data_IF_813005590177
#
_entry.id   IF_813005590177
#
_cell.length_a   1.000
_cell.length_b   1.000
_cell.length_c   1.000
_cell.angle_alpha   90.00
_cell.angle_beta   90.00
_cell.angle_gamma   90.00
#
_symmetry.space_group_name_H-M   'P 1'
#
loop_
_entity.id
_entity.type
_entity.pdbx_description
1 polymer ?
#
# COMPACT_ATOMS: atom_id res chain seq x y z
N UNK A 1 0.61 -44.73 29.19
CA UNK A 1 -0.35 -44.05 28.83
C UNK A 1 -1.97 -43.98 27.62
N UNK A 2 -0.77 -43.29 26.66
CA UNK A 2 -1.10 -43.20 24.94
C UNK A 2 -2.30 -44.19 25.09
N UNK A 3 -1.70 -45.32 24.94
CA UNK A 3 -2.99 -46.47 24.72
C UNK A 3 -4.53 -46.21 25.24
N UNK A 4 -4.53 -46.37 26.15
CA UNK A 4 -5.67 -46.13 27.41
C UNK A 4 -6.32 -44.76 27.20
N UNK A 5 -5.39 -44.10 26.96
CA UNK A 5 -6.38 -42.37 26.75
C UNK A 5 -6.89 -42.60 25.13
N UNK A 6 -6.20 -43.00 24.16
CA UNK A 6 -6.75 -43.43 22.87
C UNK A 6 -7.84 -44.39 22.69
N UNK A 7 -8.09 -45.73 24.04
CA UNK A 7 -8.83 -46.48 23.49
C UNK A 7 -10.21 -45.46 24.20
N UNK A 8 -9.91 -44.65 25.45
CA UNK A 8 -11.09 -44.12 26.50
C UNK A 8 -11.75 -43.24 24.97
N UNK A 9 -11.21 -42.24 24.19
CA UNK A 9 -11.52 -41.80 22.78
C UNK A 9 -12.24 -42.85 21.88
N UNK A 10 -11.66 -44.04 21.46
CA UNK A 10 -12.50 -44.86 20.50
C UNK A 10 -13.96 -45.15 21.02
N UNK A 11 -13.89 -45.75 22.68
CA UNK A 11 -15.34 -45.98 23.21
C UNK A 11 -16.36 -44.57 23.45
N UNK A 12 -15.63 -43.35 23.25
CA UNK A 12 -15.93 -41.94 23.29
C UNK A 12 -16.69 -41.91 22.09
N UNK A 13 -16.21 -42.44 21.00
CA UNK A 13 -16.42 -42.40 19.51
C UNK A 13 -15.73 -40.94 18.68
N UNK A 14 -14.58 -40.32 19.92
CA UNK A 14 -13.95 -39.15 19.62
C UNK A 14 -12.52 -39.78 18.68
N UNK A 15 -11.74 -40.80 18.64
CA UNK A 15 -11.14 -41.26 17.95
C UNK A 15 -10.20 -40.73 16.92
N UNK A 16 -11.17 -39.90 15.80
CA UNK A 16 -11.01 -39.07 14.88
C UNK A 16 -10.88 -37.36 15.22
N UNK A 17 -10.79 -37.49 16.57
CA UNK A 17 -10.66 -35.76 16.88
C UNK A 17 -9.21 -35.23 16.39
N UNK A 18 -8.98 -33.73 16.81
CA UNK A 18 -7.74 -33.18 16.97
C UNK A 18 -6.55 -33.65 17.83
N UNK A 19 -7.71 -33.80 19.23
CA UNK A 19 -7.24 -34.33 20.29
C UNK A 19 -6.31 -35.72 20.25
N UNK A 20 -7.26 -36.46 19.44
CA UNK A 20 -6.88 -37.74 19.35
C UNK A 20 -5.16 -38.46 18.72
N UNK A 21 -5.87 -36.92 17.22
CA UNK A 21 -4.66 -36.78 16.19
C UNK A 21 -2.99 -36.34 17.14
N UNK A 22 -3.55 -35.23 17.81
CA UNK A 22 -2.54 -34.53 18.45
C UNK A 22 -1.48 -35.52 19.63
N UNK A 23 -2.35 -36.78 20.54
CA UNK A 23 -1.98 -37.28 21.62
C UNK A 23 -1.11 -38.49 20.62
N UNK A 24 -1.70 -39.36 19.61
CA UNK A 24 -0.45 -39.96 18.83
C UNK A 24 0.36 -39.46 17.62
N UNK A 25 0.16 -37.89 17.55
CA UNK A 25 1.61 -37.25 17.26
C UNK A 25 2.54 -37.39 18.27
N UNK A 26 2.40 -36.77 19.64
CA UNK A 26 3.20 -36.77 20.63
C UNK A 26 3.91 -37.77 20.97
N UNK A 27 2.81 -38.93 21.09
CA UNK A 27 3.50 -40.22 21.45
C UNK A 27 4.58 -40.81 20.23
N UNK A 28 4.51 -40.65 18.88
CA UNK A 28 5.31 -41.04 17.84
C UNK A 28 6.31 -40.39 18.14
N UNK A 29 6.61 -38.90 18.47
CA UNK A 29 7.96 -38.24 18.65
C UNK A 29 8.48 -38.58 19.72
N UNK A 30 7.64 -38.77 20.88
CA UNK A 30 8.15 -38.73 22.02
C UNK A 30 9.05 -40.17 22.41
N UNK A 31 8.75 -41.53 21.50
CA UNK A 31 8.92 -42.68 21.04
C UNK A 31 10.24 -42.85 20.37
N UNK A 32 10.00 -42.13 19.06
CA UNK A 32 11.44 -41.81 18.36
C UNK A 32 12.38 -41.37 19.16
N UNK A 33 12.11 -40.26 20.21
CA UNK A 33 13.51 -39.58 20.82
C UNK A 33 13.88 -40.66 21.36
N UNK A 34 12.95 -41.15 22.21
CA UNK A 34 13.86 -42.14 23.17
C UNK A 34 13.92 -43.56 22.67
N UNK A 35 14.32 -43.68 21.09
CA UNK A 35 14.17 -44.70 20.48
C UNK A 35 13.10 -46.36 21.14
N UNK A 36 12.71 -46.02 21.41
CA UNK A 36 11.09 -46.78 21.81
C UNK A 36 9.94 -47.25 20.69
N UNK A 37 9.18 -48.09 20.64
CA UNK A 37 8.40 -48.06 19.70
C UNK A 37 6.97 -47.14 20.05
N UNK A 38 6.30 -46.60 19.16
CA UNK A 38 5.42 -46.19 19.67
C UNK A 38 3.62 -46.46 19.48
N UNK A 39 3.01 -46.37 19.75
CA UNK A 39 1.76 -46.89 19.80
C UNK A 39 1.41 -46.69 18.18
N UNK A 40 1.64 -46.05 17.43
CA UNK A 40 1.36 -46.31 16.31
C UNK A 40 1.89 -47.28 15.90
N UNK A 41 3.11 -47.88 15.60
CA UNK A 41 3.75 -48.60 15.00
C UNK A 41 3.45 -50.11 15.75
N UNK A 42 2.85 -49.88 17.23
CA UNK A 42 2.77 -50.97 17.83
C UNK A 42 1.76 -51.62 17.00
N UNK A 43 0.21 -50.63 16.76
CA UNK A 43 -0.72 -50.88 16.39
C UNK A 43 -0.28 -51.60 14.69
N UNK A 44 0.22 -51.38 13.81
CA UNK A 44 0.49 -51.24 12.31
C UNK A 44 0.94 -52.82 12.59
N UNK A 45 2.03 -53.17 13.56
CA UNK A 45 2.53 -54.56 13.99
C UNK A 45 1.58 -55.31 13.92
N UNK A 46 0.54 -54.74 14.96
CA UNK A 46 -0.52 -56.03 15.34
C UNK A 46 -1.84 -55.77 14.19
N UNK A 47 -1.62 -55.34 12.76
CA UNK A 47 -2.48 -55.42 11.74
C UNK A 47 -3.85 -54.86 11.80
N UNK A 48 -3.70 -53.62 12.87
CA UNK A 48 -4.68 -52.84 13.16
C UNK A 48 -4.19 -51.02 12.96
N UNK A 49 -3.68 -50.68 11.51
CA UNK A 49 -2.48 -49.53 11.55
C UNK A 49 -3.77 -48.57 12.02
N UNK A 50 -3.08 -47.30 12.82
CA UNK A 50 -3.60 -45.98 13.10
C UNK A 50 -2.42 -45.00 11.49
N UNK A 51 -2.95 -44.14 11.55
CA UNK A 51 -3.11 -42.76 10.55
C UNK A 51 -2.81 -41.56 11.82
N UNK A 52 -1.01 -41.84 11.46
CA UNK A 52 -0.20 -40.61 11.91
C UNK A 52 -0.95 -39.79 11.05
N UNK A 53 -1.07 -38.82 12.09
CA UNK A 53 -1.36 -36.95 11.35
C UNK A 53 0.14 -36.71 10.59
N UNK A 54 -0.04 -36.30 9.83
CA UNK A 54 0.83 -35.23 8.36
C UNK A 54 1.29 -33.66 9.10
N UNK A 55 0.28 -33.20 9.59
CA UNK A 55 0.06 -32.21 10.31
C UNK A 55 1.27 -31.78 11.68
N UNK A 56 2.22 -31.08 11.61
CA UNK A 56 2.80 -30.03 12.99
C UNK A 56 2.37 -30.33 13.96
N UNK A 57 3.12 -30.76 15.45
CA UNK A 57 2.40 -30.63 16.42
C UNK A 57 1.96 -29.44 17.08
N UNK A 58 2.37 -28.41 16.59
CA UNK A 58 2.14 -26.74 16.74
C UNK A 58 0.42 -26.26 15.86
N UNK A 59 0.45 -27.12 14.89
CA UNK A 59 -1.13 -26.58 14.53
C UNK A 59 -1.91 -27.15 14.98
N UNK A 60 -1.78 -28.78 15.28
CA UNK A 60 -2.58 -29.80 16.56
C UNK A 60 -3.05 -29.14 17.58
N UNK A 61 -2.16 -28.48 18.30
CA UNK A 61 -2.14 -28.18 19.96
C UNK A 61 -2.99 -26.35 19.43
N UNK A 62 -2.74 -25.85 18.97
CA UNK A 62 -3.06 -24.56 18.58
C UNK A 62 -4.68 -24.49 18.34
N UNK A 63 -5.08 -25.81 17.60
CA UNK A 63 -6.64 -26.19 17.43
C UNK A 63 -7.55 -26.36 19.03
N UNK A 64 -6.55 -27.55 19.56
CA UNK A 64 -7.00 -28.20 20.67
C UNK A 64 -7.04 -27.25 21.98
N UNK A 65 -6.16 -26.30 21.75
CA UNK A 65 -6.34 -25.45 23.02
C UNK A 65 -7.15 -24.22 22.74
N UNK A 66 -7.94 -24.13 21.35
CA UNK A 66 -9.10 -22.98 20.78
C UNK A 66 -10.46 -24.08 20.41
N UNK A 67 -10.21 -25.15 20.68
CA UNK A 67 -11.44 -26.08 20.30
C UNK A 67 -12.97 -25.43 20.67
N UNK A 68 -13.25 -24.81 21.73
CA UNK A 68 -14.10 -24.38 21.81
C UNK A 68 -14.89 -23.01 20.98
N UNK A 69 -13.41 -21.95 21.12
CA UNK A 69 -14.07 -21.02 19.87
C UNK A 69 -14.34 -21.65 18.23
N UNK A 70 -13.50 -22.51 18.32
CA UNK A 70 -13.92 -23.40 16.77
C UNK A 70 -14.99 -23.98 16.55
N UNK A 71 -15.82 -24.67 17.87
CA UNK A 71 -16.73 -25.29 17.51
C UNK A 71 -18.40 -24.14 17.67
N UNK A 72 -17.84 -22.82 18.78
CA UNK A 72 -18.56 -21.91 18.77
C UNK A 72 -18.74 -21.11 17.20
N UNK A 73 -17.61 -20.89 16.22
CA UNK A 73 -17.75 -20.63 14.73
C UNK A 73 -18.59 -21.48 13.81
N UNK A 74 -18.45 -23.02 14.36
CA UNK A 74 -18.86 -23.33 13.27
C UNK A 74 -20.59 -23.44 13.59
N UNK A 75 -20.80 -23.07 14.89
CA UNK A 75 -22.52 -23.22 15.10
C UNK A 75 -23.12 -22.15 14.50
N UNK A 76 -21.72 -20.71 15.18
CA UNK A 76 -22.48 -19.66 14.32
C UNK A 76 -22.76 -19.48 12.59
N UNK A 77 -21.72 -19.75 12.39
CA UNK A 77 -21.65 -19.89 10.55
C UNK A 77 -23.56 -20.90 10.17
N UNK A 78 -24.09 -22.16 11.20
CA UNK A 78 -25.34 -22.11 11.07
C UNK A 78 -26.28 -21.47 11.55
N UNK A 79 -25.85 -20.28 11.58
CA UNK A 79 -27.13 -19.40 11.89
C UNK A 79 -28.02 -18.61 10.60
N UNK A 80 -29.25 -18.95 10.34
CA UNK A 80 -29.74 -18.71 8.88
C UNK A 80 -29.97 -17.46 8.71
N UNK A 81 -30.05 -16.29 9.56
CA UNK A 81 -30.21 -14.50 9.38
C UNK A 81 -29.28 -14.76 8.64
N UNK A 82 -28.79 -14.37 7.93
CA UNK A 82 -27.27 -13.35 7.64
C UNK A 82 -26.86 -12.49 7.95
N UNK A 83 -27.54 -11.40 8.62
CA UNK A 83 -26.90 -10.43 9.48
C UNK A 83 -26.49 -10.91 10.94
N UNK A 84 -27.23 -11.84 11.54
CA UNK A 84 -27.52 -12.53 12.56
C UNK A 84 -25.93 -13.60 13.02
N UNK A 85 -25.52 -14.13 11.80
CA UNK A 85 -24.85 -14.84 11.19
C UNK A 85 -23.31 -14.24 11.62
N UNK A 86 -23.30 -12.96 10.30
CA UNK A 86 -22.08 -12.05 10.29
C UNK A 86 -21.41 -11.85 11.36
N UNK A 87 -22.71 -11.03 12.09
CA UNK A 87 -22.56 -10.25 13.64
C UNK A 87 -21.76 -11.06 14.66
N UNK A 88 -22.19 -12.56 14.88
CA UNK A 88 -21.68 -13.74 15.39
C UNK A 88 -20.68 -14.18 15.57
N UNK A 89 -20.22 -14.24 14.08
CA UNK A 89 -18.81 -14.31 13.65
C UNK A 89 -17.84 -13.73 14.08
N UNK A 90 -18.25 -12.41 13.72
CA UNK A 90 -17.48 -11.40 14.07
C UNK A 90 -16.91 -11.22 15.74
N UNK A 91 -17.92 -11.28 16.13
CA UNK A 91 -17.77 -11.66 18.17
C UNK A 91 -17.26 -12.94 18.50
N UNK A 92 -16.86 -13.73 17.71
CA UNK A 92 -15.98 -15.12 18.03
C UNK A 92 -15.05 -14.53 17.54
N UNK A 93 -14.86 -13.97 16.25
CA UNK A 93 -13.50 -14.03 16.01
C UNK A 93 -12.58 -12.54 16.57
N UNK A 94 -13.54 -11.63 16.96
CA UNK A 94 -13.18 -10.58 18.16
C UNK A 94 -12.74 -11.30 19.27
N UNK A 95 -12.90 -12.40 20.01
CA UNK A 95 -12.54 -12.95 21.38
C UNK A 95 -10.69 -12.51 21.37
N UNK A 96 -10.56 -12.13 22.38
CA UNK A 96 -8.79 -12.19 23.14
C UNK A 96 -8.60 -14.22 23.15
N UNK A 97 -7.05 -14.81 22.81
CA UNK A 97 -7.06 -15.70 23.17
C UNK A 97 -5.21 -14.94 23.27
N UNK A 98 -5.05 -14.78 24.46
CA UNK A 98 -3.69 -14.16 24.88
C UNK A 98 -3.52 -12.52 24.29
N UNK A 99 -2.52 -12.54 23.67
CA UNK A 99 -2.40 -10.87 22.88
C UNK A 99 -3.11 -11.10 21.93
N UNK A 100 -3.49 -12.08 21.19
CA UNK A 100 -4.32 -12.11 20.19
C UNK A 100 -5.44 -12.42 19.72
N UNK A 101 -6.66 -11.91 18.69
CA UNK A 101 -7.66 -12.55 18.56
C UNK A 101 -8.02 -13.87 18.01
N UNK A 102 -8.85 -14.54 18.39
CA UNK A 102 -9.20 -15.90 17.34
C UNK A 102 -9.01 -15.64 16.45
N UNK A 103 -9.33 -14.94 15.49
CA UNK A 103 -9.14 -14.49 14.65
C UNK A 103 -7.70 -14.51 13.79
N UNK A 104 -7.30 -13.77 14.36
CA UNK A 104 -5.23 -13.81 14.18
C UNK A 104 -4.97 -16.15 14.38
N UNK A 105 -5.02 -16.43 15.66
CA UNK A 105 -5.24 -17.69 15.48
C UNK A 105 -5.59 -18.47 14.43
N UNK A 106 -7.07 -18.53 14.09
CA UNK A 106 -7.61 -18.82 12.77
C UNK A 106 -6.88 -19.07 11.15
N UNK A 107 -5.43 -17.69 10.95
CA UNK A 107 -5.15 -17.45 10.26
C UNK A 107 -3.56 -18.04 10.63
N UNK A 108 -3.07 -18.69 11.66
CA UNK A 108 -1.84 -19.04 12.13
C UNK A 108 -2.27 -20.36 11.32
N UNK A 109 -3.22 -21.19 12.29
CA UNK A 109 -3.64 -22.73 11.99
C UNK A 109 -3.64 -23.02 10.24
N UNK A 110 -4.46 -21.94 9.43
CA UNK A 110 -4.31 -21.77 7.77
C UNK A 110 -3.21 -22.31 7.68
N UNK A 111 -1.95 -20.83 8.01
CA UNK A 111 -0.73 -20.59 7.77
C UNK A 111 -0.06 -22.36 7.88
N UNK A 112 0.15 -22.68 8.72
CA UNK A 112 1.07 -23.92 9.87
C UNK A 112 0.32 -24.76 8.94
N UNK A 113 -1.28 -24.90 8.58
CA UNK A 113 -2.14 -26.18 7.21
C UNK A 113 -1.13 -26.26 6.47
N UNK A 114 -0.76 -25.43 5.81
CA UNK A 114 -0.10 -25.73 4.07
C UNK A 114 1.00 -26.34 4.52
N UNK A 115 1.90 -26.34 5.66
CA UNK A 115 2.65 -27.46 5.72
C UNK A 115 2.16 -28.76 6.30
N UNK A 116 3.53 -29.61 6.49
CA UNK A 116 3.94 -30.87 6.74
C UNK A 116 4.41 -31.08 8.13
N UNK A 117 4.52 -32.05 9.03
CA UNK A 117 4.78 -32.62 10.11
C UNK A 117 6.65 -32.46 9.68
N UNK A 118 6.79 -32.75 8.30
CA UNK A 118 8.85 -32.57 7.90
C UNK A 118 8.58 -31.88 7.31
N UNK A 119 8.21 -31.24 6.61
CA UNK A 119 8.37 -29.71 5.98
C UNK A 119 7.66 -28.74 6.56
N UNK A 120 7.45 -27.92 7.81
CA UNK A 120 6.93 -27.40 8.56
C UNK A 120 6.51 -25.97 7.71
N UNK A 121 5.88 -25.23 8.08
CA UNK A 121 6.12 -23.45 7.69
C UNK A 121 7.07 -22.63 8.79
N UNK A 122 7.95 -22.31 8.35
CA UNK A 122 8.96 -21.15 9.57
C UNK A 122 8.02 -20.34 10.27
N UNK A 123 7.92 -20.75 11.71
CA UNK A 123 7.31 -19.50 12.51
C UNK A 123 7.13 -18.22 11.99
N UNK A 124 8.48 -17.47 11.13
CA UNK A 124 8.59 -16.43 10.46
C UNK A 124 7.62 -15.75 9.66
N UNK A 125 7.46 -16.75 8.85
CA UNK A 125 6.53 -16.67 7.54
C UNK A 125 5.37 -17.35 7.93
N UNK A 126 4.88 -17.90 9.04
CA UNK A 126 3.46 -17.93 10.07
C UNK A 126 3.14 -16.48 10.46
N UNK A 127 4.12 -15.88 11.22
CA UNK A 127 3.87 -14.44 12.05
C UNK A 127 3.41 -13.22 10.69
N UNK A 128 4.29 -13.44 9.55
CA UNK A 128 4.10 -12.55 8.27
C UNK A 128 2.86 -12.66 7.69
N UNK A 129 2.66 -14.14 7.46
CA UNK A 129 1.24 -14.01 6.92
C UNK A 129 0.15 -13.24 7.54
N UNK A 130 -0.23 -14.11 9.24
CA UNK A 130 -0.86 -13.58 10.07
C UNK A 130 -0.65 -11.66 10.09
N UNK A 131 0.23 -11.09 9.73
CA UNK A 131 0.24 -9.96 10.36
C UNK A 131 -0.06 -9.15 8.53
N UNK A 132 0.33 -9.79 7.05
CA UNK A 132 -0.54 -9.67 5.90
C UNK A 132 -1.77 -9.72 6.14
N UNK A 133 -2.14 -10.86 6.42
CA UNK A 133 -3.39 -10.56 6.45
C UNK A 133 -4.56 -9.64 7.44
N UNK A 134 -3.93 -9.01 8.38
CA UNK A 134 -4.44 -8.00 9.12
C UNK A 134 -4.50 -6.66 8.40
N UNK A 135 -3.48 -7.19 7.43
CA UNK A 135 -3.18 -5.58 6.67
C UNK A 135 -4.35 -5.57 5.22
N UNK A 136 -4.40 -6.98 5.25
CA UNK A 136 -5.65 -7.16 4.02
C UNK A 136 -7.16 -6.64 4.79
N UNK A 137 -7.38 -6.92 5.49
CA UNK A 137 -8.73 -6.85 6.74
C UNK A 137 -8.99 -5.07 6.61
N UNK A 138 -7.97 -4.67 6.69
CA UNK A 138 -7.62 -2.99 7.09
C UNK A 138 -7.70 -2.39 5.99
N UNK A 139 -7.05 -3.26 4.94
CA UNK A 139 -7.23 -2.14 3.38
C UNK A 139 -8.21 -3.08 2.32
N UNK A 140 -7.22 -4.01 1.57
CA UNK A 140 -7.36 -4.80 0.63
C UNK A 140 -5.72 -5.69 0.56
N UNK A 141 -6.33 -6.92 -0.48
CA UNK A 141 -5.23 -7.39 -0.77
C UNK A 141 -4.68 -7.36 -2.30
N UNK A 142 -5.39 -5.76 -2.31
CA UNK A 142 -4.71 -5.27 -3.58
C UNK A 142 -4.30 -3.39 -3.11
N UNK A 143 -4.61 -3.53 -1.90
CA UNK A 143 -3.71 -2.33 -1.66
C UNK A 143 -2.66 -1.88 -2.02
N UNK A 144 -1.95 -0.61 -1.93
CA UNK A 144 -0.66 -0.08 -1.42
C UNK A 144 0.33 -0.96 -0.76
N UNK A 145 -0.32 -1.11 0.66
CA UNK A 145 -0.08 -1.22 2.08
C UNK A 145 0.22 -2.69 1.77
N UNK A 146 -0.87 -3.55 1.52
CA UNK A 146 -0.51 -5.11 1.54
C UNK A 146 0.48 -5.62 0.06
N UNK A 147 0.36 -5.32 -0.84
CA UNK A 147 1.67 -5.28 -2.00
C UNK A 147 3.50 -4.92 -1.24
N UNK A 148 3.14 -3.58 -0.26
CA UNK A 148 4.33 -3.56 -0.03
C UNK A 148 5.05 -4.29 0.79
N UNK A 149 4.18 -4.45 1.85
CA UNK A 149 4.17 -6.05 2.91
C UNK A 149 4.83 -7.04 2.47
N UNK A 150 4.17 -7.85 1.18
CA UNK A 150 4.61 -8.96 0.20
C UNK A 150 5.54 -8.75 -0.27
N UNK A 151 5.95 -7.12 -0.86
CA UNK A 151 7.49 -6.86 -1.49
C UNK A 151 8.76 -6.97 -0.32
N UNK A 152 8.46 -6.12 1.21
CA UNK A 152 9.62 -6.37 1.20
C UNK A 152 9.83 -7.61 2.27
N UNK A 153 8.43 -8.67 2.13
CA UNK A 153 9.06 -9.80 3.07
C UNK A 153 9.18 -10.37 1.71
N UNK A 154 10.26 -11.76 1.37
CA UNK A 154 10.63 -11.96 0.45
C UNK A 154 10.06 -13.48 0.67
N UNK A 155 10.45 -14.44 1.87
CA UNK A 155 9.74 -15.41 2.47
C UNK A 155 8.13 -15.50 2.19
N UNK A 156 7.42 -14.54 3.14
CA UNK A 156 6.08 -14.38 2.86
C UNK A 156 5.68 -14.35 0.75
N UNK A 157 6.54 -13.78 0.44
CA UNK A 157 5.81 -13.76 -0.86
C UNK A 157 5.90 -14.78 -2.09
N UNK A 158 7.06 -15.86 -1.24
CA UNK A 158 7.22 -16.65 -1.97
C UNK A 158 6.26 -17.99 -1.34
N UNK A 159 6.15 -18.02 0.15
CA UNK A 159 5.30 -18.89 0.49
C UNK A 159 3.64 -18.49 -0.22
N UNK A 160 3.20 -16.98 -0.17
CA UNK A 160 1.80 -16.77 -1.23
C UNK A 160 1.96 -17.67 -2.24
N UNK A 161 2.96 -17.37 -3.05
CA UNK A 161 3.26 -17.53 -4.33
C UNK A 161 3.32 -19.52 -4.60
N UNK A 162 3.24 -19.88 -3.58
CA UNK A 162 4.17 -21.63 -4.07
C UNK A 162 2.75 -22.11 -4.32
N UNK A 163 2.37 -22.52 -5.45
CA UNK A 163 1.83 -23.29 -6.18
C UNK A 163 1.42 -24.96 -4.64
N UNK A 164 2.54 -25.01 -4.45
CA UNK A 164 2.54 -26.27 -3.52
C UNK A 164 1.41 -26.53 -2.07
N UNK A 165 1.46 -24.77 -1.75
CA UNK A 165 0.85 -24.77 -0.72
C UNK A 165 -0.87 -24.42 -0.90
N UNK A 166 -0.60 -23.32 -1.82
CA UNK A 166 -2.09 -22.33 -2.53
C UNK A 166 -2.88 -22.86 -4.13
N UNK A 167 -1.79 -23.72 -4.30
CA UNK A 167 -2.81 -24.78 -5.65
C UNK A 167 -3.04 -23.13 -6.52
N UNK A 168 -4.21 -23.10 -6.92
CA UNK A 168 -5.01 -22.52 -7.90
C UNK A 168 -5.19 -21.05 -7.36
N UNK A 169 -5.28 -20.89 -6.00
CA UNK A 169 -5.26 -20.01 -5.03
C UNK A 169 -4.37 -19.21 -4.65
N UNK A 170 -2.75 -19.73 -5.36
CA UNK A 170 -1.47 -19.21 -5.46
C UNK A 170 -1.21 -17.80 -6.08
N UNK A 171 -1.16 -17.12 -5.05
CA UNK A 171 -0.73 -15.59 -5.83
C UNK A 171 0.18 -15.03 -7.39
N UNK A 172 -0.35 -14.05 -7.73
CA UNK A 172 0.50 -14.32 -9.23
C UNK A 172 1.49 -12.75 -8.42
N UNK A 173 2.53 -13.09 -9.50
CA UNK A 173 3.96 -11.86 -8.65
C UNK A 173 3.14 -10.58 -9.24
N UNK A 174 3.38 -10.09 -7.76
CA UNK A 174 3.14 -8.47 -8.12
C UNK A 174 3.71 -7.28 -9.29
N UNK A 175 3.72 -7.94 -10.00
CA UNK A 175 4.43 -7.66 -11.84
C UNK A 175 5.36 -8.11 -11.87
N UNK A 176 5.31 -8.29 -13.57
CA UNK A 176 5.81 -9.41 -14.68
C UNK A 176 7.19 -8.79 -14.70
N UNK A 177 7.38 -7.79 -14.97
CA UNK A 177 9.11 -6.87 -14.80
C UNK A 177 9.07 -6.45 -13.73
N UNK A 178 10.02 -6.66 -13.06
CA UNK A 178 11.04 -6.40 -12.09
C UNK A 178 11.62 -5.55 -11.65
N UNK A 179 12.26 -4.73 -12.58
CA UNK A 179 12.82 -3.51 -13.33
C UNK A 179 11.63 -2.30 -13.11
N UNK A 180 10.46 -2.35 -13.20
CA UNK A 180 9.12 -1.61 -13.31
C UNK A 180 8.51 -1.56 -12.07
N UNK A 181 8.64 -3.07 -10.89
CA UNK A 181 8.25 -2.94 -9.71
C UNK A 181 8.87 -2.25 -9.13
N UNK A 182 10.15 -2.23 -9.03
CA UNK A 182 11.60 -1.77 -7.91
C UNK A 182 11.23 -0.21 -8.58
N UNK A 183 11.45 0.17 -9.95
CA UNK A 183 11.34 1.64 -9.65
C UNK A 183 10.46 2.35 -10.42
N UNK A 184 9.37 2.03 -10.34
CA UNK A 184 8.35 2.63 -10.60
C UNK A 184 7.42 2.59 -9.13
N UNK A 185 6.64 1.03 -9.02
CA UNK A 185 5.46 0.98 -8.06
C UNK A 185 5.58 0.66 -7.01
N UNK A 186 6.82 -0.05 -6.52
CA UNK A 186 7.78 -0.10 -5.52
C UNK A 186 7.61 1.61 -4.64
N UNK A 187 8.29 2.26 -5.41
CA UNK A 187 8.19 3.97 -4.46
C UNK A 187 7.08 4.50 -4.83
N UNK A 188 6.06 4.28 -5.58
CA UNK A 188 4.64 4.66 -5.84
C UNK A 188 3.52 4.18 -4.34
N UNK A 189 4.02 3.20 -4.26
CA UNK A 189 3.39 2.09 -3.17
C UNK A 189 3.98 2.69 -1.90
N UNK A 190 5.26 3.02 -1.34
CA UNK A 190 5.71 3.76 -0.25
C UNK A 190 5.39 4.91 -0.29
N UNK A 191 5.07 5.77 -1.44
CA UNK A 191 4.53 7.02 -0.89
C UNK A 191 2.88 7.06 -0.05
N UNK A 192 2.08 6.15 -0.84
CA UNK A 192 0.96 5.73 -0.94
C UNK A 192 0.85 5.67 0.30
N UNK A 193 1.55 4.69 1.18
CA UNK A 193 1.29 4.13 2.45
C UNK A 193 1.82 5.08 2.86
N UNK A 194 2.83 5.92 3.08
CA UNK A 194 3.47 7.05 3.89
C UNK A 194 2.51 8.18 4.44
N UNK A 195 1.77 8.66 3.18
CA UNK A 195 1.25 10.27 3.02
C UNK A 195 -0.58 9.51 2.69
N UNK A 196 -0.79 8.53 3.33
CA UNK A 196 -2.13 7.88 3.86
C UNK A 196 -3.23 9.09 4.03
N UNK A 197 -2.46 9.60 5.36
CA UNK A 197 -3.52 10.51 6.31
C UNK A 197 -3.32 11.77 5.27
N UNK A 198 -2.44 12.27 4.76
CA UNK A 198 -2.54 13.81 3.68
C UNK A 198 -3.36 13.91 2.85
N UNK A 199 -2.96 12.56 1.92
CA UNK A 199 -3.68 11.83 0.79
C UNK A 199 -5.63 12.17 1.64
N UNK A 200 -5.71 11.33 2.51
CA UNK A 200 -7.46 11.36 2.93
C UNK A 200 -8.13 12.63 3.17
N UNK A 201 -7.27 13.73 4.09
CA UNK A 201 -7.41 14.85 4.79
C UNK A 201 -7.56 16.12 3.13
N UNK A 202 -6.23 15.88 1.67
CA UNK A 202 -6.04 16.72 0.87
C UNK A 202 -7.90 16.35 0.24
N UNK A 203 -8.50 14.87 -0.17
CA UNK A 203 -9.14 14.32 -0.94
C UNK A 203 -10.35 15.06 -0.09
N UNK A 204 -10.88 15.27 0.97
CA UNK A 204 -11.90 15.67 1.71
C UNK A 204 -12.31 17.34 1.57
N UNK A 205 -11.25 17.81 0.82
CA UNK A 205 -10.83 18.97 0.00
C UNK A 205 -11.61 18.95 -1.56
N UNK A 206 -12.99 19.62 -1.62
CA UNK A 206 -13.56 19.97 -2.91
C UNK A 206 -12.65 20.04 -4.17
N UNK A 207 -12.78 19.39 -4.78
CA UNK A 207 -11.90 19.00 -6.33
C UNK A 207 -12.19 20.45 -6.84
N UNK A 208 -13.28 21.35 -6.98
CA UNK A 208 -13.34 22.78 -8.04
C UNK A 208 -12.90 23.76 -6.95
N UNK A 209 -12.85 23.42 -5.22
CA UNK A 209 -12.06 24.31 -4.52
C UNK A 209 -10.24 24.08 -4.35
N UNK A 210 -9.92 24.99 -5.49
CA UNK A 210 -8.79 24.89 -6.01
C UNK A 210 -8.09 26.01 -5.20
N UNK A 211 -8.23 27.02 -4.65
CA UNK A 211 -7.77 27.54 -3.23
C UNK A 211 -7.44 26.90 -1.97
N UNK A 212 -8.25 26.36 -1.76
CA UNK A 212 -8.20 25.31 -0.18
C UNK A 212 -6.94 24.75 -0.76
N UNK A 213 -7.40 23.41 -1.89
CA UNK A 213 -6.39 22.73 -2.06
C UNK A 213 -4.64 23.20 -2.39
N UNK A 214 -4.65 24.07 -3.00
CA UNK A 214 -3.38 25.09 -2.81
C UNK A 214 -2.91 25.47 -1.67
N UNK A 215 -3.93 26.01 -1.09
CA UNK A 215 -3.48 26.39 0.32
C UNK A 215 -3.26 25.15 1.44
N UNK A 216 -3.65 23.98 1.68
CA UNK A 216 -3.29 22.44 1.63
C UNK A 216 -1.65 22.52 1.34
N UNK A 217 -1.96 22.52 0.43
CA UNK A 217 0.01 22.05 -0.15
C UNK A 217 1.06 22.91 0.46
N UNK A 218 0.46 24.08 0.25
CA UNK A 218 1.43 25.52 0.60
C UNK A 218 1.71 25.25 2.01
N UNK A 219 0.58 24.53 3.02
CA UNK A 219 1.10 24.41 4.49
C UNK A 219 0.69 25.75 5.33
N UNK A 220 -0.17 26.70 4.87
CA UNK A 220 -0.70 27.86 4.84
C UNK A 220 -0.99 27.64 6.22
N UNK A 221 -0.77 28.59 7.54
CA UNK A 221 -1.07 28.14 9.12
C UNK A 221 -0.18 26.97 9.84
N UNK A 222 0.83 25.94 8.89
CA UNK A 222 1.59 25.35 9.32
C UNK A 222 2.93 26.22 10.26
N UNK A 223 3.56 25.99 11.18
CA UNK A 223 4.94 25.98 11.41
C UNK A 223 6.09 24.28 11.95
N UNK A 224 7.09 24.81 11.63
CA UNK A 224 8.01 24.21 12.58
C UNK A 224 8.19 22.90 11.45
N UNK A 225 7.74 21.37 11.94
CA UNK A 225 7.70 20.26 11.62
C UNK A 225 6.51 19.92 11.04
N UNK A 226 5.28 20.69 11.03
CA UNK A 226 4.41 20.41 10.20
C UNK A 226 4.39 20.85 9.12
N UNK A 227 4.78 22.10 8.75
CA UNK A 227 4.87 23.30 7.23
C UNK A 227 6.20 22.33 6.82
N UNK A 228 7.26 21.78 7.45
CA UNK A 228 8.54 20.54 7.26
C UNK A 228 7.51 19.40 5.96
N UNK A 229 6.44 18.27 7.17
CA UNK A 229 5.78 17.42 6.57
C UNK A 229 5.16 17.69 5.44
N UNK A 230 4.40 18.67 5.80
CA UNK A 230 3.65 18.88 4.41
C UNK A 230 4.48 19.41 2.75
N UNK A 231 5.08 19.96 3.14
CA UNK A 231 6.18 20.23 2.37
C UNK A 231 6.70 19.13 1.38
N UNK A 232 6.96 18.36 2.44
CA UNK A 232 7.78 16.76 2.16
C UNK A 232 6.70 15.85 0.95
N UNK A 233 5.25 16.05 2.11
CA UNK A 233 4.02 15.48 0.91
C UNK A 233 4.02 16.12 -0.15
N UNK A 234 3.81 17.20 -0.10
CA UNK A 234 3.59 18.16 -1.66
C UNK A 234 4.42 17.52 -2.93
N UNK A 235 5.99 17.73 -2.01
CA UNK A 235 6.73 16.74 -3.04
C UNK A 235 6.69 15.46 -3.67
N UNK A 236 6.30 14.46 -2.73
CA UNK A 236 6.09 13.07 -2.80
C UNK A 236 4.86 12.51 -3.53
N UNK A 237 3.96 14.00 -3.73
CA UNK A 237 2.95 13.70 -4.50
C UNK A 237 3.28 14.52 -5.97
N UNK A 238 4.13 14.76 -6.24
CA UNK A 238 4.72 15.11 -7.42
C UNK A 238 5.29 14.12 -8.06
N UNK A 239 6.45 13.52 -7.22
CA UNK A 239 6.93 12.01 -7.40
C UNK A 239 6.24 10.70 -7.82
N UNK A 240 4.99 10.82 -6.78
CA UNK A 240 3.75 9.88 -7.17
C UNK A 240 3.49 9.99 -8.77
N UNK A 241 2.82 11.46 -9.29
CA UNK A 241 2.49 11.52 -10.42
C UNK A 241 3.30 11.39 -11.37
N UNK A 242 4.65 11.94 -11.68
CA UNK A 242 5.80 11.81 -12.37
C UNK A 242 5.98 9.45 -12.34
N UNK A 243 6.35 9.16 -11.32
CA UNK A 243 6.22 8.02 -10.95
C UNK A 243 4.64 7.14 -12.37
N UNK A 244 3.61 7.62 -12.05
CA UNK A 244 2.11 7.12 -12.78
C UNK A 244 2.56 7.71 -14.43
N UNK A 245 3.17 8.93 -14.82
CA UNK A 245 2.59 9.35 -15.81
C UNK A 245 3.63 8.02 -17.00
N UNK A 246 2.88 7.83 -17.71
CA UNK A 246 3.13 7.71 -19.08
C UNK A 246 2.76 8.02 -20.60
N UNK A 247 3.18 8.36 -21.81
CA UNK A 247 2.88 8.33 -23.09
C UNK A 247 1.81 7.47 -23.34
N UNK A 248 0.65 7.66 -23.76
CA UNK A 248 -0.86 6.79 -23.65
C UNK A 248 -0.78 5.47 -25.32
N UNK A 249 0.30 6.41 -25.73
CA UNK A 249 0.60 5.83 -27.45
C UNK A 249 2.01 5.05 -27.13
N UNK A 250 2.59 5.23 -26.96
CA UNK A 250 3.68 4.51 -26.89
C UNK A 250 4.35 3.74 -25.60
N UNK A 251 3.76 4.52 -24.66
CA UNK A 251 4.00 3.63 -23.28
C UNK A 251 5.42 4.53 -22.37
N UNK A 252 5.87 5.06 -22.95
CA UNK A 252 7.49 5.67 -22.51
C UNK A 252 6.96 6.64 -21.13
N UNK A 253 7.96 6.36 -20.23
CA UNK A 253 8.29 7.20 -19.18
C UNK A 253 8.94 7.99 -18.65
N UNK A 254 8.98 8.75 -17.56
CA UNK A 254 9.85 9.66 -16.68
C UNK A 254 10.96 8.82 -16.63
N UNK A 255 12.39 9.04 -17.03
CA UNK A 255 13.16 8.31 -16.91
C UNK A 255 12.85 8.42 -15.57
N UNK A 256 14.08 7.39 -14.55
CA UNK A 256 13.77 7.47 -13.05
C UNK A 256 14.65 8.62 -12.48
N UNK A 257 15.55 8.95 -13.18
CA UNK A 257 16.54 9.57 -13.03
C UNK A 257 16.37 10.95 -13.20
N UNK A 258 15.50 11.41 -13.68
CA UNK A 258 14.71 12.66 -13.87
C UNK A 258 13.62 13.09 -13.43
N UNK A 259 12.83 12.30 -12.66
CA UNK A 259 11.92 12.77 -11.57
C UNK A 259 12.40 13.83 -10.71
N UNK A 260 13.42 13.60 -10.03
CA UNK A 260 13.71 14.81 -9.26
C UNK A 260 13.41 16.22 -9.98
N UNK A 261 14.22 16.06 -11.69
CA UNK A 261 13.67 17.50 -12.56
C UNK A 261 12.51 17.82 -12.51
N UNK A 262 11.55 16.39 -12.47
CA UNK A 262 9.93 16.49 -12.23
C UNK A 262 9.46 17.68 -11.19
N UNK A 263 10.02 17.15 -10.18
CA UNK A 263 9.10 17.73 -8.58
C UNK A 263 10.11 19.22 -8.82
N UNK A 264 11.07 19.47 -9.24
CA UNK A 264 12.05 20.44 -8.82
C UNK A 264 10.97 21.64 -10.31
N UNK A 265 10.70 21.52 -11.08
CA UNK A 265 9.85 22.11 -12.32
C UNK A 265 8.57 22.38 -12.05
N UNK A 266 7.83 20.95 -11.15
CA UNK A 266 6.88 21.97 -10.37
C UNK A 266 6.28 22.59 -9.26
N UNK A 267 7.87 22.49 -8.94
CA UNK A 267 7.80 23.46 -7.60
C UNK A 267 8.42 24.55 -7.97
N UNK A 268 8.55 24.88 -9.40
CA UNK A 268 9.09 26.78 -9.84
C UNK A 268 7.58 27.39 -9.82
N UNK A 269 7.74 28.82 -9.36
CA UNK A 269 6.59 29.75 -9.83
C UNK A 269 6.29 29.53 -11.24
N UNK A 270 4.85 29.42 -12.02
CA UNK A 270 4.34 29.45 -13.31
C UNK A 270 4.50 30.78 -14.07
N UNK A 271 4.99 31.87 -12.85
CA UNK A 271 4.88 33.39 -13.21
C UNK A 271 6.78 33.93 -13.08
N UNK A 272 6.67 34.53 -13.92
CA UNK A 272 8.12 34.79 -14.21
C UNK A 272 8.87 33.61 -15.49
N UNK A 273 8.45 33.00 -16.09
CA UNK A 273 9.30 32.33 -17.10
C UNK A 273 9.98 31.20 -16.75
N UNK A 274 9.82 30.88 -15.26
CA UNK A 274 10.90 30.31 -14.40
C UNK A 274 11.21 28.47 -14.89
N UNK A 275 9.58 28.11 -15.29
CA UNK A 275 9.66 26.63 -15.68
C UNK A 275 9.97 26.74 -17.25
N UNK A 276 9.63 27.28 -18.26
CA UNK A 276 10.25 27.51 -19.66
C UNK A 276 11.80 27.35 -19.44
N UNK A 277 12.45 28.22 -18.68
CA UNK A 277 13.93 28.16 -18.71
C UNK A 277 14.60 27.29 -18.02
N UNK A 278 13.61 26.38 -17.07
CA UNK A 278 13.91 25.58 -16.56
C UNK A 278 14.02 24.00 -17.32
N UNK A 279 12.99 23.96 -18.59
CA UNK A 279 13.32 23.33 -19.68
C UNK A 279 14.13 23.16 -20.65
N UNK A 280 14.56 24.53 -20.97
CA UNK A 280 15.87 25.17 -21.59
C UNK A 280 17.39 24.77 -20.89
N UNK A 281 17.49 24.85 -19.43
CA UNK A 281 18.79 24.41 -19.07
C UNK A 281 18.72 23.04 -18.94
N UNK A 282 17.75 22.16 -18.63
CA UNK A 282 17.74 20.92 -18.61
C UNK A 282 17.20 20.00 -20.07
N UNK A 283 17.75 20.02 -20.59
CA UNK A 283 17.26 19.35 -22.44
C UNK A 283 16.96 18.40 -22.42
N UNK A 284 17.71 17.21 -21.60
CA UNK A 284 17.21 15.94 -21.44
C UNK A 284 15.86 15.86 -20.24
N UNK A 285 15.42 16.69 -19.46
CA UNK A 285 14.40 16.49 -18.92
C UNK A 285 13.22 16.99 -19.82
N UNK A 286 13.28 17.92 -20.59
CA UNK A 286 12.35 18.74 -21.73
C UNK A 286 11.69 17.71 -22.25
N UNK A 287 12.81 17.06 -22.97
CA UNK A 287 12.53 16.07 -24.30
C UNK A 287 11.44 14.92 -23.45
N UNK A 288 12.20 14.20 -21.93
CA UNK A 288 11.36 13.43 -21.53
C UNK A 288 9.15 14.30 -21.17
N UNK A 289 9.54 15.29 -20.61
CA UNK A 289 8.48 15.90 -20.60
C UNK A 289 7.71 15.86 -21.73
N UNK A 290 8.39 16.06 -23.37
CA UNK A 290 7.43 16.72 -24.29
C UNK A 290 7.06 15.16 -24.64
N UNK A 291 8.05 14.20 -24.58
CA UNK A 291 7.67 12.38 -24.84
C UNK A 291 6.47 12.00 -24.41
N UNK A 292 6.32 12.36 -22.82
CA UNK A 292 5.56 11.66 -21.99
C UNK A 292 4.20 12.58 -21.71
N UNK A 293 4.25 13.48 -21.39
CA UNK A 293 3.63 14.71 -21.36
C UNK A 293 2.51 15.78 -22.41
N UNK A 294 3.48 15.76 -23.73
CA UNK A 294 3.25 16.36 -24.31
C UNK A 294 3.49 18.11 -24.37
N UNK A 295 4.58 18.21 -23.46
CA UNK A 295 4.90 19.82 -23.20
C UNK A 295 6.00 20.20 -24.44
N UNK A 296 5.20 21.89 -24.91
CA UNK A 296 6.07 21.85 -26.42
C UNK A 296 7.63 22.21 -25.14
N UNK A 297 8.67 22.08 -25.93
CA UNK A 297 10.19 22.60 -25.74
C UNK A 297 9.99 23.79 -25.93
N UNK A 298 10.06 24.84 -25.21
CA UNK A 298 10.48 26.39 -25.50
C UNK A 298 11.62 26.61 -26.78
N UNK A 299 11.97 27.38 -27.50
CA UNK A 299 13.14 27.59 -28.16
C UNK A 299 13.75 28.81 -27.05
N UNK A 300 15.26 28.66 -26.84
CA UNK A 300 16.25 29.51 -26.14
C UNK A 300 15.61 30.67 -26.00
N UNK A 301 15.35 31.27 -27.28
CA UNK A 301 15.37 32.57 -27.94
C UNK A 301 14.55 33.35 -27.09
N UNK A 302 13.38 32.37 -26.92
CA UNK A 302 11.83 32.66 -26.70
C UNK A 302 11.77 33.00 -25.09
N UNK A 303 12.60 32.44 -24.25
CA UNK A 303 12.35 32.88 -22.77
C UNK A 303 13.54 33.91 -22.39
N UNK A 304 13.04 34.52 -21.88
CA UNK A 304 13.70 35.99 -21.41
C UNK A 304 15.03 35.17 -20.36
N UNK A 305 15.93 36.42 -20.12
CA UNK A 305 16.83 36.00 -19.38
C UNK A 305 16.30 36.35 -17.68
N UNK A 306 17.11 35.52 -16.72
CA UNK A 306 16.87 35.55 -15.28
C UNK A 306 16.42 36.89 -14.67
N UNK A 307 17.33 37.70 -15.26
CA UNK A 307 16.84 39.00 -14.84
C UNK A 307 15.85 39.66 -14.90
N UNK A 308 14.17 38.92 -15.67
CA UNK A 308 13.62 38.89 -16.00
C UNK A 308 12.40 38.46 -14.68
N UNK A 309 12.63 37.84 -14.26
CA UNK A 309 11.91 37.14 -13.09
C UNK A 309 12.58 37.93 -11.56
N UNK A 310 13.43 38.70 -11.74
CA UNK A 310 13.82 39.14 -10.48
C UNK A 310 12.84 40.82 -11.01
N UNK A 311 12.71 41.21 -12.04
CA UNK A 311 11.72 42.57 -12.65
C UNK A 311 10.17 42.35 -12.00
N UNK A 312 9.93 40.82 -12.53
CA UNK A 312 8.90 40.58 -12.30
C UNK A 312 8.26 40.53 -10.81
N UNK A 313 9.22 39.57 -9.92
CA UNK A 313 9.39 39.64 -8.01
C UNK A 313 9.05 41.59 -7.72
N UNK A 314 9.94 41.90 -8.18
CA UNK A 314 10.06 43.33 -7.96
C UNK A 314 8.42 44.03 -8.15
N UNK A 315 8.13 43.90 -9.17
CA UNK A 315 6.70 44.43 -9.51
C UNK A 315 5.43 43.81 -9.78
N UNK A 316 5.51 42.41 -8.99
CA UNK A 316 4.43 41.63 -9.01
C UNK A 316 3.25 41.99 -8.93
N UNK A 317 2.95 43.11 -7.94
CA UNK A 317 1.37 43.66 -8.36
C UNK A 317 0.95 44.28 -9.30
N UNK A 318 1.96 44.89 -9.43
CA UNK A 318 1.76 46.01 -10.80
C UNK A 318 1.76 44.89 -12.19
N UNK A 319 2.07 43.69 -12.13
CA UNK A 319 1.80 42.47 -13.15
C UNK A 319 0.93 41.96 -13.01
N UNK A 320 0.24 41.67 -11.78
CA UNK A 320 -1.20 41.05 -11.03
C UNK A 320 -2.50 42.26 -11.41
N UNK A 321 -1.89 43.17 -11.13
CA UNK A 321 -3.48 43.93 -11.64
C UNK A 321 -3.33 44.49 -12.74
N UNK A 322 -1.92 44.05 -13.69
CA UNK A 322 -2.06 44.58 -15.33
C UNK A 322 -2.60 42.89 -16.10
N UNK A 323 -2.45 42.23 -15.18
CA UNK A 323 -3.21 40.67 -15.54
C UNK A 323 -4.61 40.77 -15.43
N UNK A 324 -5.52 41.28 -14.40
CA UNK A 324 -6.59 41.65 -13.88
C UNK A 324 -7.10 42.45 -14.19
N UNK A 325 -6.65 43.79 -15.12
CA UNK A 325 -7.47 44.32 -15.75
C UNK A 325 -8.74 44.28 -16.59
N UNK A 326 -8.39 42.88 -17.38
CA UNK A 326 -8.89 42.01 -18.57
C UNK A 326 -9.76 40.68 -18.41
N UNK A 327 -9.55 40.28 -16.94
CA UNK A 327 -9.74 38.71 -16.13
C UNK A 327 -11.23 39.49 -14.95
N UNK A 328 -12.03 39.27 -15.90
CA UNK A 328 -13.21 39.39 -15.23
C UNK A 328 -14.36 38.91 -13.82
N UNK A 329 -13.03 38.13 -13.55
CA UNK A 329 -13.27 37.88 -11.81
C UNK A 329 -11.88 38.54 -10.70
N UNK A 330 -11.21 39.23 -11.34
CA UNK A 330 -10.39 40.11 -10.69
C UNK A 330 -11.00 41.34 -9.65
N UNK A 331 -10.13 41.71 -9.02
CA UNK A 331 -10.74 43.44 -8.32
C UNK A 331 -10.47 44.11 -9.10
N UNK A 332 -9.59 44.18 -10.07
CA UNK A 332 -8.47 45.03 -10.99
C UNK A 332 -10.04 45.42 -12.73
N UNK A 333 -10.55 44.22 -12.79
CA UNK A 333 -11.74 44.30 -13.72
C UNK A 333 -12.08 45.40 -14.26
N UNK A 334 -11.93 45.81 -15.49
CA UNK A 334 -12.55 46.94 -16.13
C UNK A 334 -13.15 46.58 -16.73
N UNK A 335 -14.31 47.08 -17.06
CA UNK A 335 -15.56 46.27 -18.29
C UNK A 335 -15.62 47.17 -19.07
N UNK A 336 -15.47 48.61 -19.24
CA UNK A 336 -15.30 49.24 -20.40
C UNK A 336 -14.10 49.14 -20.75
N UNK A 337 -14.26 48.65 -22.55
CA UNK A 337 -12.98 48.98 -23.31
C UNK A 337 -11.84 49.55 -23.18
N UNK A 338 -12.42 50.89 -23.26
CA UNK A 338 -11.64 52.16 -23.66
C UNK A 338 -10.82 52.48 -22.33
N UNK A 339 -11.44 52.23 -21.13
CA UNK A 339 -11.18 52.64 -19.55
C UNK A 339 -9.95 51.41 -19.67
N UNK A 340 -9.94 50.33 -19.64
CA UNK A 340 -8.97 49.19 -19.75
C UNK A 340 -8.11 49.44 -20.57
N UNK A 341 -8.16 50.02 -21.59
CA UNK A 341 -7.27 50.40 -22.18
C UNK A 341 -6.05 51.34 -22.07
N UNK A 342 -7.11 52.83 -21.70
CA UNK A 342 -6.24 53.98 -20.79
C UNK A 342 -5.62 53.01 -19.69
N UNK A 343 -6.03 52.10 -18.77
CA UNK A 343 -5.54 51.86 -17.82
C UNK A 343 -4.13 50.89 -17.78
N UNK A 344 -4.34 49.80 -19.23
CA UNK A 344 -3.51 49.01 -19.48
C UNK A 344 -2.26 49.97 -20.22
N UNK A 345 -2.55 50.92 -20.82
CA UNK A 345 -1.35 51.54 -21.45
C UNK A 345 -0.83 52.99 -20.39
N UNK A 346 -1.37 52.93 -19.23
CA UNK A 346 -0.81 53.60 -17.80
C UNK A 346 0.30 53.09 -17.46
N UNK A 347 -0.03 51.69 -17.29
CA UNK A 347 1.07 50.64 -16.14
C UNK A 347 2.18 50.51 -17.42
N UNK A 348 2.27 50.38 -18.72
CA UNK A 348 3.57 50.12 -19.68
C UNK A 348 4.32 51.13 -19.92
N UNK A 349 5.69 50.45 -19.56
CA UNK A 349 6.69 51.80 -20.25
C UNK A 349 6.23 52.06 -21.57
N UNK A 350 6.44 53.45 -21.55
CA UNK A 350 6.67 53.74 -22.83
C UNK A 350 7.91 53.62 -24.12
N UNK A 351 8.06 54.24 -24.92
CA UNK A 351 9.14 54.25 -26.08
C UNK A 351 10.24 54.28 -25.21
N UNK A 352 10.34 55.70 -24.54
CA UNK A 352 11.23 56.46 -23.48
C UNK A 352 11.56 55.54 -22.51
N UNK A 353 10.74 54.34 -22.49
CA UNK A 353 11.33 53.65 -20.97
C UNK A 353 11.20 54.00 -19.70
N UNK A 354 9.62 55.36 -19.93
CA UNK A 354 9.14 55.83 -18.52
C UNK A 354 7.91 55.38 -18.13
#
# INVERSE_FOLDING_TARGET
DTHFTYEEMVDEGTHSSIEAKLLLVKDHLAAEEAGVQSYVDWRTESGNPLTLSEKPVEYLQLRVDNQQNYDDLEEAKNITIKADRDKEVEAIRARKVGDETFHDIERRVDAMGKGTREASIPEEVVNAYVLHMQIVDETSGNSSKAKLHRYMDSDLNDFLMSEDYHGKQAAEPLHEDKKYLDNYLVPRWTIDVEYEAEDLAYNEIAEDDTEARDAYKAGEGLEGADLTRRVEYRRARRKREALEMSNTITGERIPTDQIDNYINYWELDIKGKRQERFLVDNPEFAQSMHNVAGIDIPLPEDVPAVQYDDIYDEWKEDFDKLKGLADNESEFYIEDVTAREIARNAMKFTPDGK
#
